data_IF_594530524003
#
_entry.id   IF_594530524003
#
_cell.length_a   1.000
_cell.length_b   1.000
_cell.length_c   1.000
_cell.angle_alpha   90.00
_cell.angle_beta   90.00
_cell.angle_gamma   90.00
#
_symmetry.space_group_name_H-M   'P 1'
#
loop_
_entity.id
_entity.type
_entity.pdbx_description
1 polymer ?
#
# COMPACT_ATOMS: atom_id res chain seq x y z
N UNK A 1 -54.77 -39.85 -15.32
CA UNK A 1 -54.07 -38.25 -15.13
C UNK A 1 -53.19 -38.81 -16.20
N UNK A 2 -52.76 -38.37 -17.27
CA UNK A 2 -51.99 -37.64 -18.30
C UNK A 2 -51.33 -36.58 -18.24
N UNK A 3 -50.00 -36.60 -17.33
CA UNK A 3 -48.95 -35.54 -17.40
C UNK A 3 -48.21 -35.58 -18.53
N UNK A 4 -48.62 -33.94 -18.91
CA UNK A 4 -48.22 -33.28 -20.65
C UNK A 4 -46.59 -33.56 -19.76
N UNK A 5 -46.02 -33.92 -21.13
CA UNK A 5 -44.62 -33.39 -21.03
C UNK A 5 -44.35 -32.21 -21.57
N UNK A 6 -44.09 -31.11 -20.37
CA UNK A 6 -43.55 -30.21 -20.65
C UNK A 6 -42.16 -30.21 -21.12
N UNK A 7 -41.87 -29.79 -22.60
CA UNK A 7 -40.77 -29.89 -23.82
C UNK A 7 -40.01 -28.62 -23.11
N UNK A 8 -38.75 -29.16 -22.21
CA UNK A 8 -37.60 -28.15 -22.10
C UNK A 8 -37.11 -27.08 -23.08
N UNK A 9 -36.87 -27.67 -23.62
CA UNK A 9 -36.93 -26.39 -25.10
C UNK A 9 -37.87 -25.46 -25.32
N UNK A 10 -38.75 -25.40 -24.98
CA UNK A 10 -39.93 -23.71 -24.92
C UNK A 10 -39.23 -23.02 -23.67
N UNK A 11 -38.91 -23.70 -22.66
CA UNK A 11 -38.53 -22.71 -21.17
C UNK A 11 -36.89 -22.52 -21.82
N UNK A 12 -36.11 -22.81 -22.34
CA UNK A 12 -34.79 -22.14 -22.67
C UNK A 12 -34.91 -21.15 -23.42
N UNK A 13 -36.07 -21.02 -24.83
CA UNK A 13 -36.92 -20.16 -25.66
C UNK A 13 -36.85 -18.93 -25.06
N UNK A 14 -37.62 -19.02 -24.13
CA UNK A 14 -38.25 -17.82 -23.50
C UNK A 14 -37.06 -17.15 -22.37
N UNK A 15 -36.11 -17.87 -21.89
CA UNK A 15 -34.74 -17.32 -21.14
C UNK A 15 -33.81 -16.52 -22.13
N UNK A 16 -33.98 -16.91 -23.34
CA UNK A 16 -32.98 -16.09 -24.98
C UNK A 16 -33.41 -15.13 -24.96
N UNK A 17 -34.73 -14.90 -25.12
CA UNK A 17 -35.35 -13.59 -25.64
C UNK A 17 -35.52 -12.50 -24.38
N UNK A 18 -35.29 -12.22 -23.11
CA UNK A 18 -34.80 -11.23 -22.46
C UNK A 18 -33.68 -10.91 -22.11
N UNK A 19 -32.27 -11.37 -22.93
CA UNK A 19 -31.11 -10.86 -23.02
C UNK A 19 -30.69 -9.54 -24.17
N UNK A 20 -31.74 -9.29 -24.84
CA UNK A 20 -31.51 -8.53 -25.60
C UNK A 20 -31.87 -6.75 -25.94
N UNK A 21 -31.90 -6.54 -24.31
CA UNK A 21 -32.03 -4.71 -24.24
C UNK A 21 -31.42 -4.52 -23.19
N UNK A 22 -29.49 -4.58 -23.82
CA UNK A 22 -29.12 -3.24 -22.84
C UNK A 22 -28.87 -2.41 -23.82
N UNK A 23 -28.91 -0.67 -23.56
CA UNK A 23 -29.09 0.32 -24.31
C UNK A 23 -27.37 0.26 -24.39
N UNK A 24 -26.91 0.38 -25.81
CA UNK A 24 -25.30 1.17 -26.20
C UNK A 24 -25.46 2.23 -25.33
N UNK A 25 -25.00 2.87 -24.49
CA UNK A 25 -24.54 4.06 -23.34
C UNK A 25 -23.24 4.93 -24.66
N UNK A 26 -23.85 5.90 -25.49
CA UNK A 26 -22.96 6.62 -26.45
C UNK A 26 -21.85 7.35 -25.47
N UNK A 27 -20.55 6.90 -25.82
CA UNK A 27 -19.30 7.47 -24.87
C UNK A 27 -19.78 9.31 -25.50
N UNK A 28 -19.85 10.14 -24.60
CA UNK A 28 -20.10 11.62 -24.65
C UNK A 28 -18.66 11.90 -23.99
N UNK A 29 -17.81 12.68 -24.82
CA UNK A 29 -16.83 13.48 -24.28
C UNK A 29 -17.36 14.58 -24.19
N UNK A 30 -17.46 14.66 -22.31
CA UNK A 30 -17.20 15.50 -21.09
C UNK A 30 -16.26 16.51 -21.58
N UNK A 31 -16.59 18.17 -22.00
CA UNK A 31 -16.05 19.41 -22.19
C UNK A 31 -15.07 18.97 -20.95
N UNK A 32 -14.14 19.55 -20.10
CA UNK A 32 -13.67 19.96 -19.15
C UNK A 32 -14.01 21.59 -18.57
N UNK A 33 -14.84 21.09 -17.52
CA UNK A 33 -15.49 22.79 -17.25
C UNK A 33 -14.09 24.00 -17.39
N UNK A 34 -14.24 24.99 -17.45
CA UNK A 34 -12.75 26.02 -17.64
C UNK A 34 -12.86 26.69 -16.04
N UNK A 35 -11.77 26.17 -16.00
CA UNK A 35 -11.16 26.28 -14.31
C UNK A 35 -11.44 27.90 -14.38
N UNK A 36 -12.46 28.75 -13.40
CA UNK A 36 -12.57 29.40 -12.93
C UNK A 36 -11.88 28.89 -11.87
N UNK A 37 -10.87 29.46 -11.35
CA UNK A 37 -10.07 29.63 -9.83
C UNK A 37 -10.93 30.18 -9.03
N UNK A 38 -11.95 29.39 -8.54
CA UNK A 38 -11.90 29.93 -7.09
C UNK A 38 -11.26 29.35 -6.29
N UNK A 39 -10.62 30.60 -5.81
CA UNK A 39 -9.38 30.73 -4.45
C UNK A 39 -9.83 30.09 -3.73
N UNK A 40 -10.04 28.65 -3.54
CA UNK A 40 -9.41 27.72 -2.13
C UNK A 40 -8.80 28.47 -1.02
N UNK A 41 -9.19 29.71 -0.16
CA UNK A 41 -8.04 30.11 0.49
C UNK A 41 -7.09 29.51 0.70
N UNK A 42 -6.30 30.45 0.58
CA UNK A 42 -4.38 29.85 0.10
C UNK A 42 -3.62 29.89 1.18
N UNK A 43 -3.58 29.10 2.06
CA UNK A 43 -2.68 29.06 3.39
C UNK A 43 -2.53 27.53 3.23
N UNK A 44 -1.68 27.17 2.44
CA UNK A 44 -0.90 25.70 2.61
C UNK A 44 -0.84 25.48 3.84
N UNK A 45 -0.98 24.06 4.80
CA UNK A 45 -0.95 23.76 5.43
C UNK A 45 0.34 23.74 6.16
N UNK A 46 0.80 24.74 7.05
CA UNK A 46 2.08 24.60 7.66
C UNK A 46 2.41 23.06 8.37
N UNK A 47 3.31 22.45 8.13
CA UNK A 47 3.53 20.84 8.57
C UNK A 47 2.38 19.94 8.03
N UNK A 48 2.18 19.83 6.60
CA UNK A 48 0.95 18.10 6.37
C UNK A 48 1.59 17.11 6.99
N UNK A 49 2.81 16.82 7.43
CA UNK A 49 3.42 15.82 8.30
C UNK A 49 2.51 15.92 9.90
N UNK A 50 2.52 17.28 10.48
CA UNK A 50 1.96 17.32 11.54
C UNK A 50 0.17 17.31 11.96
N UNK A 51 -0.04 17.65 10.59
CA UNK A 51 -1.58 17.19 10.60
C UNK A 51 -1.95 15.69 10.16
N UNK A 52 -1.24 14.69 9.72
CA UNK A 52 -1.22 13.43 9.66
C UNK A 52 -0.83 13.07 10.76
N UNK A 53 0.57 13.44 11.33
CA UNK A 53 1.09 12.74 12.98
C UNK A 53 -0.20 13.19 13.89
N UNK A 54 -0.78 13.80 13.49
CA UNK A 54 -2.35 14.32 14.93
C UNK A 54 -3.49 13.34 14.67
N UNK A 55 -3.72 13.16 13.41
CA UNK A 55 -4.78 12.47 13.30
C UNK A 55 -4.64 10.76 13.06
N UNK A 56 -3.87 10.15 12.78
CA UNK A 56 -3.18 8.71 13.04
C UNK A 56 -2.70 8.46 13.80
N UNK A 57 -3.32 7.61 14.78
CA UNK A 57 -2.46 6.64 15.99
C UNK A 57 -1.77 5.49 15.31
N UNK A 58 -0.11 6.09 15.35
CA UNK A 58 0.49 4.47 15.05
C UNK A 58 1.02 4.38 16.58
N UNK A 59 2.42 3.83 16.35
CA UNK A 59 2.90 2.94 17.60
C UNK A 59 3.98 3.61 17.56
N UNK A 60 4.53 4.25 19.25
CA UNK A 60 5.89 4.93 19.83
C UNK A 60 6.53 3.56 20.24
N UNK A 61 7.62 3.96 20.22
CA UNK A 61 8.54 2.81 21.06
C UNK A 61 9.48 4.09 21.30
N UNK A 62 8.96 4.36 23.00
CA UNK A 62 9.42 5.51 23.90
C UNK A 62 10.82 4.42 24.66
N UNK A 63 12.13 4.98 24.50
CA UNK A 63 13.59 4.25 25.34
C UNK A 63 13.53 5.06 26.45
N UNK A 64 12.75 5.80 26.72
CA UNK A 64 13.59 6.94 27.91
C UNK A 64 12.46 6.73 29.02
N UNK A 65 10.96 5.81 29.14
CA UNK A 65 10.45 5.53 29.76
C UNK A 65 10.30 4.11 30.00
N UNK A 66 9.38 4.07 31.30
CA UNK A 66 8.72 2.70 31.41
C UNK A 66 7.39 2.15 30.73
N UNK A 67 7.59 0.76 30.13
CA UNK A 67 8.49 -0.34 30.48
C UNK A 67 10.11 -0.71 29.53
N UNK A 68 10.64 0.48 28.31
CA UNK A 68 10.99 0.28 27.45
C UNK A 68 12.53 0.75 27.93
N UNK A 69 12.75 1.74 29.16
CA UNK A 69 13.24 2.55 29.50
C UNK A 69 14.90 1.94 29.12
N UNK A 70 16.09 2.28 29.32
CA UNK A 70 17.63 1.83 28.63
C UNK A 70 18.11 2.52 29.69
N UNK A 71 17.96 3.05 30.89
CA UNK A 71 19.22 3.27 31.59
C UNK A 71 20.06 2.07 32.19
N UNK A 72 21.09 2.76 32.55
CA UNK A 72 22.34 1.88 33.62
C UNK A 72 21.48 2.26 35.23
N UNK A 73 20.67 3.02 35.34
CA UNK A 73 20.13 2.66 37.26
C UNK A 73 19.52 1.70 37.73
N UNK A 74 18.75 1.00 37.11
CA UNK A 74 17.49 0.14 36.97
C UNK A 74 18.19 -1.39 36.80
N UNK A 75 19.29 -1.52 36.55
CA UNK A 75 19.90 -2.54 35.62
C UNK A 75 21.13 -3.01 36.57
N UNK A 76 20.34 -3.64 37.79
CA UNK A 76 21.98 -4.34 38.35
C UNK A 76 22.73 -5.72 37.77
N UNK A 77 23.81 -5.38 37.88
CA UNK A 77 24.34 -6.29 37.17
C UNK A 77 25.11 -7.61 38.13
N UNK A 78 24.12 -8.81 37.88
CA UNK A 78 24.57 -9.97 38.08
C UNK A 78 25.89 -10.24 38.20
N UNK A 79 26.97 -10.18 39.33
CA UNK A 79 28.10 -10.93 38.94
C UNK A 79 27.95 -12.08 39.86
N UNK A 80 27.55 -12.72 38.67
CA UNK A 80 28.55 -14.09 39.08
C UNK A 80 29.40 -14.74 39.65
N UNK A 81 29.10 -14.57 41.25
CA UNK A 81 30.17 -15.38 42.41
C UNK A 81 28.88 -16.01 43.27
N UNK A 82 28.83 -17.03 42.57
CA UNK A 82 28.56 -18.57 43.44
C UNK A 82 29.20 -19.73 42.81
N UNK A 83 29.79 -20.79 42.98
CA UNK A 83 30.26 -22.23 42.49
C UNK A 83 28.58 -22.91 42.71
N UNK A 84 28.84 -23.82 42.06
CA UNK A 84 26.98 -23.93 42.11
C UNK A 84 26.35 -24.90 40.87
N UNK A 85 26.61 -26.07 40.61
CA UNK A 85 26.23 -26.55 39.14
C UNK A 85 24.42 -26.53 38.78
N UNK A 86 24.86 -25.96 37.90
CA UNK A 86 23.62 -25.38 37.73
C UNK A 86 23.60 -25.17 35.86
N UNK A 87 22.53 -25.94 35.08
CA UNK A 87 22.80 -25.95 33.66
C UNK A 87 23.01 -24.29 33.24
N UNK A 88 23.43 -24.25 32.06
CA UNK A 88 23.56 -22.64 31.62
C UNK A 88 22.38 -22.33 30.72
N UNK A 89 21.53 -21.61 31.73
CA UNK A 89 20.32 -20.94 30.44
C UNK A 89 21.43 -19.76 30.12
N UNK A 90 20.51 -20.02 28.82
CA UNK A 90 21.24 -18.25 27.93
C UNK A 90 21.13 -17.00 28.37
N UNK A 91 21.56 -16.45 29.27
CA UNK A 91 21.42 -15.66 30.05
C UNK A 91 21.71 -13.72 29.45
N UNK A 92 22.22 -13.63 27.79
CA UNK A 92 22.40 -13.05 27.39
C UNK A 92 21.42 -12.10 26.50
N UNK A 93 20.16 -12.34 26.79
CA UNK A 93 19.51 -11.77 25.73
C UNK A 93 18.48 -10.72 26.86
N UNK A 94 18.18 -10.93 28.30
CA UNK A 94 17.61 -10.42 29.38
C UNK A 94 17.90 -8.13 29.82
N UNK A 95 19.22 -8.25 29.02
CA UNK A 95 19.49 -6.71 28.61
C UNK A 95 18.84 -6.17 27.47
N UNK A 96 18.02 -6.88 26.37
CA UNK A 96 17.68 -6.13 25.38
C UNK A 96 16.30 -5.76 25.47
N UNK A 97 15.57 -4.17 24.96
CA UNK A 97 14.30 -4.36 25.07
C UNK A 97 13.28 -4.31 23.66
N UNK A 98 12.85 -5.02 23.52
CA UNK A 98 12.34 -4.84 22.34
C UNK A 98 10.75 -4.21 22.00
N UNK A 99 10.47 -3.97 21.35
CA UNK A 99 9.72 -2.51 20.71
C UNK A 99 9.31 -2.87 19.23
N UNK A 100 8.21 -4.26 19.69
CA UNK A 100 7.88 -4.66 17.78
C UNK A 100 6.29 -4.13 17.57
N UNK A 101 7.04 -3.56 16.31
CA UNK A 101 5.03 -2.54 15.83
C UNK A 101 5.07 -3.79 14.58
N UNK A 102 3.73 -3.49 14.32
CA UNK A 102 2.94 -4.44 13.22
C UNK A 102 2.28 -3.12 12.12
N UNK A 103 2.86 -2.92 11.18
CA UNK A 103 1.86 -1.82 10.46
C UNK A 103 1.38 -2.43 8.74
N UNK A 104 0.34 -1.96 8.23
CA UNK A 104 -0.30 -2.07 6.83
C UNK A 104 0.16 -1.08 6.42
N UNK A 105 0.97 0.35 6.40
CA UNK A 105 1.14 1.75 5.87
C UNK A 105 0.07 2.56 6.52
N UNK A 106 -0.10 3.89 5.93
CA UNK A 106 -1.03 5.04 6.26
C UNK A 106 -1.13 5.19 7.53
N UNK A 107 0.26 5.29 8.88
CA UNK A 107 0.80 5.30 9.93
C UNK A 107 1.65 6.14 10.17
N UNK A 108 1.75 7.04 11.48
CA UNK A 108 3.26 7.25 11.83
C UNK A 108 3.80 6.25 12.77
N UNK A 109 4.91 6.33 12.85
CA UNK A 109 5.80 5.30 13.60
C UNK A 109 6.47 6.76 14.13
N UNK A 110 6.55 6.34 15.54
CA UNK A 110 7.52 7.28 16.68
C UNK A 110 8.55 6.64 17.45
N UNK A 111 9.91 7.19 17.15
CA UNK A 111 11.17 6.36 18.10
C UNK A 111 11.62 7.54 19.25
N UNK A 112 11.74 7.16 20.30
CA UNK A 112 11.86 8.36 21.04
C UNK A 112 13.44 7.48 21.90
N UNK A 113 14.54 8.33 21.86
CA UNK A 113 15.56 7.76 22.47
C UNK A 113 16.45 8.75 23.58
N UNK A 114 16.66 8.53 24.62
CA UNK A 114 17.51 9.62 25.42
C UNK A 114 18.67 10.47 24.91
N UNK A 115 19.08 11.18 25.10
CA UNK A 115 20.65 11.98 24.39
C UNK A 115 21.30 11.88 25.11
N UNK A 116 23.01 12.15 24.98
CA UNK A 116 23.89 12.00 25.92
C UNK A 116 24.11 13.21 26.66
N UNK A 117 23.09 13.16 28.33
CA UNK A 117 23.63 14.35 28.75
C UNK A 117 23.16 14.18 30.22
N UNK A 118 23.49 13.09 30.75
CA UNK A 118 23.64 12.76 32.20
C UNK A 118 24.23 11.26 32.30
N UNK A 119 25.46 11.28 33.08
CA UNK A 119 25.86 9.88 33.57
C UNK A 119 25.53 8.61 32.96
N UNK A 120 24.03 8.45 33.18
CA UNK A 120 23.24 7.12 32.94
C UNK A 120 22.66 7.28 31.55
N UNK A 121 23.27 8.18 30.81
CA UNK A 121 22.97 7.98 29.26
C UNK A 121 24.33 8.41 28.37
N UNK A 122 25.84 8.12 29.10
CA UNK A 122 26.51 8.75 28.82
C UNK A 122 27.51 8.08 27.41
N UNK A 123 26.86 7.04 27.02
CA UNK A 123 27.27 6.45 25.99
C UNK A 123 26.13 6.02 24.61
N UNK A 124 24.53 6.67 25.06
CA UNK A 124 24.25 6.31 24.45
C UNK A 124 24.30 6.88 22.80
N UNK A 125 23.44 5.97 21.87
CA UNK A 125 23.83 6.28 20.62
C UNK A 125 22.41 5.72 19.90
N UNK A 126 22.20 6.06 18.50
CA UNK A 126 21.03 5.41 17.63
C UNK A 126 22.05 4.91 16.70
N UNK A 127 21.33 3.85 16.31
CA UNK A 127 21.95 3.19 15.36
C UNK A 127 20.84 2.54 13.99
N UNK A 128 20.50 2.84 13.02
CA UNK A 128 21.86 3.53 12.02
C UNK A 128 20.94 5.29 13.09
N UNK A 129 22.38 6.34 12.57
CA UNK A 129 22.59 7.27 13.26
C UNK A 129 21.37 8.33 12.76
N UNK A 130 20.48 7.86 11.52
CA UNK A 130 19.71 8.63 10.87
C UNK A 130 18.62 8.04 10.66
N UNK A 131 18.43 7.10 12.12
CA UNK A 131 17.15 6.39 11.28
C UNK A 131 15.71 7.61 11.89
N UNK A 132 14.55 7.21 10.98
CA UNK A 132 14.27 6.37 9.99
C UNK A 132 14.71 6.51 8.41
N UNK A 133 15.74 7.66 7.98
CA UNK A 133 16.14 7.78 6.35
C UNK A 133 16.80 6.11 6.19
N UNK A 134 17.66 5.79 6.81
CA UNK A 134 18.51 4.57 6.81
C UNK A 134 17.76 3.89 7.88
N UNK A 135 17.75 2.26 7.51
CA UNK A 135 16.81 1.18 8.65
C UNK A 135 18.21 0.07 8.08
N UNK A 136 17.92 -0.35 9.58
CA UNK A 136 18.67 -1.77 9.27
C UNK A 136 17.51 -2.71 9.29
N UNK A 137 18.02 -3.56 7.49
CA UNK A 137 17.35 -4.54 7.30
C UNK A 137 17.83 -5.82 8.07
N UNK A 138 16.68 -7.38 7.96
CA UNK A 138 16.89 -8.35 9.24
C UNK A 138 18.64 -9.06 8.61
N UNK A 139 19.01 -9.05 7.72
CA UNK A 139 20.42 -9.50 6.91
C UNK A 139 21.60 -8.65 7.32
N UNK A 140 21.05 -7.27 8.44
CA UNK A 140 22.44 -6.80 8.80
C UNK A 140 22.47 -5.31 7.45
N UNK A 141 22.11 -5.46 6.61
CA UNK A 141 22.53 -4.31 5.38
C UNK A 141 21.74 -2.64 6.03
N UNK A 142 22.32 -1.90 5.78
CA UNK A 142 21.43 -1.06 6.26
C UNK A 142 21.03 -0.30 4.55
N UNK A 143 19.69 0.47 4.31
CA UNK A 143 19.16 1.25 3.21
C UNK A 143 18.39 2.03 3.71
N UNK A 144 18.13 3.17 2.65
CA UNK A 144 17.38 4.25 2.49
C UNK A 144 15.92 3.53 2.46
N UNK A 145 15.17 3.84 3.65
CA UNK A 145 13.57 3.50 3.73
C UNK A 145 12.81 3.94 2.22
N UNK A 146 13.43 5.51 1.72
CA UNK A 146 12.58 5.51 0.66
C UNK A 146 12.90 4.84 -0.61
N UNK A 147 14.13 3.93 -0.70
CA UNK A 147 14.61 3.30 -2.23
C UNK A 147 13.24 1.85 -1.98
N UNK A 148 13.38 1.52 -0.03
CA UNK A 148 11.96 0.92 -0.17
C UNK A 148 10.59 0.64 -0.26
N UNK A 149 9.69 1.94 0.09
CA UNK A 149 9.03 2.72 -0.17
C UNK A 149 8.80 3.76 -0.06
N UNK A 150 7.90 3.92 -0.77
CA UNK A 150 7.95 5.29 -2.13
C UNK A 150 6.71 6.09 -1.30
N UNK A 151 7.03 7.35 -0.65
CA UNK A 151 6.15 7.92 -0.02
C UNK A 151 6.29 8.00 1.40
N UNK A 152 7.45 8.18 1.54
CA UNK A 152 8.04 7.67 2.67
C UNK A 152 8.01 9.53 3.41
N UNK A 153 7.60 10.15 4.02
CA UNK A 153 8.20 11.02 5.17
C UNK A 153 8.72 10.96 6.45
N UNK A 154 9.42 11.59 6.40
CA UNK A 154 10.39 12.03 8.07
C UNK A 154 10.25 13.64 8.62
N UNK A 155 10.22 12.90 10.01
CA UNK A 155 10.18 14.29 10.76
C UNK A 155 10.66 13.62 12.13
N UNK A 156 12.01 14.58 12.22
CA UNK A 156 13.32 14.43 13.23
C UNK A 156 13.07 16.00 14.21
N UNK A 157 12.75 15.66 15.50
CA UNK A 157 12.57 16.36 16.15
C UNK A 157 13.81 15.97 17.57
N UNK A 158 15.04 17.16 18.10
CA UNK A 158 15.70 16.85 19.10
C UNK A 158 15.30 18.05 20.08
N UNK A 159 15.80 17.18 21.63
CA UNK A 159 15.55 18.81 22.30
C UNK A 159 16.76 18.26 23.20
N UNK A 160 16.76 18.82 24.53
CA UNK A 160 18.34 18.46 25.04
C UNK A 160 18.43 17.22 25.51
N UNK A 161 16.67 16.81 25.93
CA UNK A 161 16.57 15.26 26.49
C UNK A 161 16.69 14.52 25.68
N UNK A 162 16.17 14.09 24.73
CA UNK A 162 15.61 13.42 23.83
C UNK A 162 15.87 13.51 22.86
N UNK A 163 16.04 12.57 21.30
CA UNK A 163 16.10 12.79 20.03
C UNK A 163 14.67 11.75 19.97
N UNK A 164 13.60 12.58 18.75
CA UNK A 164 12.85 12.49 18.48
C UNK A 164 12.77 11.97 17.13
N UNK A 165 12.48 10.48 16.32
CA UNK A 165 12.47 10.30 15.23
C UNK A 165 10.85 9.79 14.71
N UNK A 166 10.33 10.51 13.69
CA UNK A 166 8.91 10.09 13.28
C UNK A 166 8.77 10.08 12.15
N UNK A 167 8.12 8.61 11.45
CA UNK A 167 7.95 8.63 10.08
C UNK A 167 6.61 8.12 9.80
N UNK A 168 6.21 8.78 8.51
CA UNK A 168 4.67 8.14 7.76
C UNK A 168 5.93 7.52 7.36
N UNK A 169 4.77 5.82 7.34
CA UNK A 169 4.71 4.59 6.85
C UNK A 169 3.51 4.25 5.24
N UNK A 170 3.95 4.87 4.24
CA UNK A 170 2.97 4.56 3.60
C UNK A 170 2.29 3.53 3.41
N UNK A 171 0.78 3.37 2.13
CA UNK A 171 0.63 2.27 1.96
C UNK A 171 1.17 1.76 0.61
N UNK A 172 2.40 1.96 0.53
CA UNK A 172 2.91 1.46 -0.84
C UNK A 172 3.87 0.27 -0.56
N UNK A 173 3.44 -0.97 -0.07
CA UNK A 173 3.70 -1.64 0.18
C UNK A 173 3.84 -3.37 -0.17
N UNK A 174 4.63 -3.18 -1.68
CA UNK A 174 4.60 -4.33 -2.45
C UNK A 174 4.91 -6.42 -1.66
N UNK A 175 5.50 -5.90 -0.91
CA UNK A 175 6.32 -7.21 -0.42
C UNK A 175 6.19 -7.12 1.34
N UNK A 176 6.18 -7.98 2.26
CA UNK A 176 6.40 -7.95 3.43
C UNK A 176 8.32 -7.74 3.90
N UNK A 177 8.21 -7.08 4.58
CA UNK A 177 9.53 -6.23 4.92
C UNK A 177 9.34 -5.81 6.70
N UNK A 178 10.46 -5.91 7.02
CA UNK A 178 10.72 -6.08 8.15
C UNK A 178 12.00 -5.08 8.15
N UNK A 179 11.98 -3.93 9.05
CA UNK A 179 13.34 -3.20 9.07
C UNK A 179 13.22 -2.81 10.96
N UNK A 180 14.51 -2.69 11.55
CA UNK A 180 14.96 -2.33 12.68
C UNK A 180 15.83 -0.83 12.74
N UNK A 181 15.54 -0.37 14.04
CA UNK A 181 15.99 0.81 14.67
C UNK A 181 16.76 0.81 16.12
N UNK A 182 17.59 0.96 16.26
CA UNK A 182 18.34 0.93 18.49
C UNK A 182 18.74 1.95 18.81
N UNK A 183 18.11 2.34 19.82
CA UNK A 183 18.33 3.02 20.58
C UNK A 183 19.75 2.60 21.80
N UNK A 184 20.72 2.45 21.37
CA UNK A 184 22.07 1.71 22.55
C UNK A 184 22.53 2.36 23.24
N UNK A 185 22.20 1.92 24.83
CA UNK A 185 22.62 2.37 25.66
C UNK A 185 24.19 1.86 26.52
N UNK A 186 24.47 0.24 25.88
CA UNK A 186 24.85 -0.90 26.50
C UNK A 186 26.37 0.07 26.70
N UNK A 187 26.98 0.60 25.76
CA UNK A 187 28.36 1.35 26.28
C UNK A 187 28.18 2.05 27.45
N UNK A 188 27.33 2.60 28.28
CA UNK A 188 26.76 3.24 29.59
C UNK A 188 27.76 2.45 30.76
N UNK A 189 28.59 2.72 31.38
CA UNK A 189 28.89 2.17 32.96
C UNK A 189 28.76 3.10 33.62
N UNK A 190 27.71 2.65 34.42
CA UNK A 190 27.43 3.74 36.00
C UNK A 190 27.30 2.84 37.28
N UNK A 191 27.92 3.40 38.09
CA UNK A 191 27.63 2.36 39.62
C UNK A 191 27.43 1.24 39.76
N UNK A 192 29.10 0.25 38.82
CA UNK A 192 28.46 -0.65 38.76
C UNK A 192 27.41 -1.58 37.68
N UNK A 193 27.06 -0.77 36.72
CA UNK A 193 25.68 -1.07 36.02
C UNK A 193 25.80 -0.45 35.00
N UNK A 194 25.39 -1.67 33.74
CA UNK A 194 25.54 -1.06 32.47
C UNK A 194 24.00 -0.81 32.04
N UNK A 195 24.10 -0.48 30.74
CA UNK A 195 22.77 0.22 30.20
C UNK A 195 22.35 -0.60 29.17
N UNK A 196 20.76 -0.71 29.07
CA UNK A 196 20.22 -1.79 28.11
C UNK A 196 20.37 -0.91 26.63
N UNK A 197 20.36 -2.23 25.87
CA UNK A 197 19.72 -1.79 24.32
C UNK A 197 18.53 -1.89 23.83
N UNK A 198 17.69 -0.65 23.90
CA UNK A 198 16.03 -0.85 22.67
C UNK A 198 16.57 -0.94 21.43
N UNK A 199 15.57 -2.05 20.96
CA UNK A 199 15.34 -1.90 19.40
C UNK A 199 14.00 -2.33 19.46
N UNK A 200 13.70 -1.61 18.40
CA UNK A 200 12.21 -1.20 17.50
C UNK A 200 12.33 -1.85 16.48
N UNK A 201 11.78 -2.57 16.57
CA UNK A 201 10.99 -3.55 15.24
C UNK A 201 10.28 -3.59 14.30
N UNK A 202 10.01 -3.23 13.55
CA UNK A 202 8.95 -2.72 12.11
C UNK A 202 8.43 -3.87 11.62
N UNK A 203 7.50 -4.52 11.38
CA UNK A 203 7.20 -5.54 10.38
C UNK A 203 6.04 -5.17 9.63
N UNK A 204 6.21 -4.74 8.78
CA UNK A 204 5.49 -4.14 7.69
C UNK A 204 4.91 -4.88 6.63
N UNK A 205 3.34 -4.70 6.26
CA UNK A 205 2.70 -6.20 5.96
C UNK A 205 2.43 -5.47 4.49
N UNK A 206 2.52 -6.48 3.37
CA UNK A 206 2.37 -6.32 2.07
C UNK A 206 1.27 -5.62 1.89
N UNK A 207 0.44 -4.97 0.78
CA UNK A 207 -0.96 -4.13 1.11
C UNK A 207 -1.15 -4.35 -0.62
N UNK A 208 -2.46 -3.95 -0.51
CA UNK A 208 -2.82 -3.64 -2.32
C UNK A 208 -3.48 -2.47 -2.06
N UNK A 209 -2.88 -1.45 -3.01
CA UNK A 209 -3.56 -0.03 -2.94
C UNK A 209 -4.84 0.00 -4.08
N UNK A 210 -5.95 0.24 -4.09
CA UNK A 210 -6.51 0.43 -5.26
C UNK A 210 -6.48 1.55 -5.84
N UNK A 211 -5.15 1.86 -7.12
CA UNK A 211 -5.22 3.51 -6.93
C UNK A 211 -4.11 3.13 -8.51
N UNK A 212 -3.94 4.29 -9.36
CA UNK A 212 -2.87 4.65 -10.09
C UNK A 212 -1.49 5.28 -9.65
N UNK A 213 -0.02 4.59 -10.18
CA UNK A 213 0.59 4.89 -10.16
C UNK A 213 1.01 5.20 -11.46
N UNK A 214 1.03 6.67 -11.63
CA UNK A 214 2.00 7.43 -12.99
C UNK A 214 3.19 7.74 -13.15
N UNK A 215 3.91 7.02 -11.96
CA UNK A 215 5.23 7.65 -11.87
C UNK A 215 6.27 5.75 -11.77
N UNK A 216 5.12 5.29 -12.21
CA UNK A 216 6.70 3.61 -11.91
C UNK A 216 7.71 3.42 -12.22
N UNK A 217 8.25 3.46 -11.24
CA UNK A 217 9.98 2.98 -11.57
C UNK A 217 10.02 1.55 -11.88
N UNK A 218 10.12 0.61 -13.03
CA UNK A 218 10.23 -1.22 -12.40
C UNK A 218 11.54 -1.41 -11.50
N UNK A 219 11.51 -1.91 -10.59
CA UNK A 219 12.09 -1.67 -9.56
C UNK A 219 13.36 -2.83 -10.42
N UNK A 220 14.83 -2.63 -10.48
CA UNK A 220 15.84 -3.07 -10.53
C UNK A 220 15.91 -5.00 -9.98
N UNK A 221 16.05 -5.83 -10.93
CA UNK A 221 16.06 -7.07 -10.58
C UNK A 221 17.98 -6.86 -9.11
N UNK A 222 17.45 -7.33 -8.28
CA UNK A 222 18.88 -7.48 -7.56
C UNK A 222 19.67 -8.49 -8.68
N UNK A 223 20.91 -8.17 -9.45
CA UNK A 223 21.64 -8.72 -9.80
C UNK A 223 22.51 -9.57 -8.55
N UNK A 224 21.77 -11.12 -9.00
CA UNK A 224 22.24 -12.07 -8.66
C UNK A 224 23.56 -11.97 -8.85
N UNK A 225 24.46 -11.79 -7.57
CA UNK A 225 26.24 -12.14 -7.50
C UNK A 225 26.56 -13.54 -8.09
N UNK A 226 27.00 -13.87 -9.29
CA UNK A 226 27.29 -14.57 -9.55
C UNK A 226 28.56 -14.10 -10.46
N UNK A 227 29.94 -14.89 -9.71
CA UNK A 227 30.76 -14.58 -9.58
C UNK A 227 31.13 -15.21 -10.91
N UNK A 228 32.03 -14.62 -12.29
CA UNK A 228 32.39 -15.68 -12.88
C UNK A 228 33.04 -14.53 -14.26
N UNK A 229 34.09 -13.63 -14.61
CA UNK A 229 34.57 -13.48 -15.83
C UNK A 229 34.21 -14.06 -17.14
N UNK A 230 33.23 -13.24 -17.54
CA UNK A 230 33.22 -13.16 -19.00
C UNK A 230 32.92 -12.04 -19.54
N UNK A 231 33.66 -10.85 -20.30
CA UNK A 231 32.87 -9.57 -21.08
C UNK A 231 31.99 -10.21 -22.31
N UNK A 232 30.96 -9.91 -22.38
CA UNK A 232 29.86 -9.76 -23.72
C UNK A 232 29.71 -8.51 -23.39
N UNK A 233 30.01 -8.14 -24.71
CA UNK A 233 29.63 -6.19 -25.31
C UNK A 233 27.99 -6.67 -25.85
N UNK A 234 27.55 -5.79 -25.43
CA UNK A 234 26.30 -4.86 -26.03
C UNK A 234 25.46 -5.97 -26.88
N UNK A 235 24.04 -5.55 -26.48
CA UNK A 235 22.97 -4.98 -27.41
C UNK A 235 21.81 -3.96 -27.04
N UNK A 236 21.81 -2.71 -27.27
CA UNK A 236 21.10 -1.92 -27.33
C UNK A 236 19.72 -1.85 -28.34
N UNK A 237 18.56 -1.81 -28.02
CA UNK A 237 17.47 -1.39 -28.99
C UNK A 237 16.08 -2.47 -28.99
N UNK A 238 15.33 -2.27 -28.78
CA UNK A 238 13.58 -2.87 -29.23
C UNK A 238 13.11 -4.13 -28.87
N UNK A 239 12.26 -3.86 -27.72
CA UNK A 239 11.38 -4.82 -27.23
C UNK A 239 10.30 -3.89 -26.71
N UNK A 240 9.33 -2.93 -26.86
CA UNK A 240 8.47 -2.55 -26.09
C UNK A 240 7.70 -1.47 -27.20
N UNK A 241 7.56 -1.78 -28.44
CA UNK A 241 7.00 -1.46 -29.02
C UNK A 241 6.08 -2.58 -30.18
N UNK A 242 5.00 -2.55 -29.91
CA UNK A 242 3.82 -3.15 -30.30
C UNK A 242 2.43 -3.81 -29.18
N UNK A 243 1.40 -3.58 -29.38
CA UNK A 243 0.14 -3.71 -29.73
C UNK A 243 -0.42 -5.40 -28.47
N UNK A 244 -0.47 -5.09 -27.14
CA UNK A 244 -1.27 -5.71 -26.71
C UNK A 244 -2.30 -6.15 -25.95
N UNK A 245 -3.29 -4.32 -26.51
CA UNK A 245 -4.69 -3.90 -26.48
C UNK A 245 -5.50 -4.36 -27.19
N UNK A 246 -5.85 -4.93 -28.33
CA UNK A 246 -6.80 -5.41 -29.08
C UNK A 246 -6.90 -6.35 -29.28
N UNK A 247 -8.03 -7.50 -28.93
CA UNK A 247 -7.94 -8.83 -29.65
C UNK A 247 -8.06 -9.04 -30.68
N UNK A 248 -7.45 -10.14 -31.12
CA UNK A 248 -7.89 -11.33 -32.28
C UNK A 248 -6.86 -12.78 -31.95
N UNK A 249 -7.43 -13.62 -31.85
CA UNK A 249 -6.89 -14.96 -31.73
C UNK A 249 -6.77 -15.79 -32.94
N UNK A 250 -6.37 -16.22 -33.81
CA UNK A 250 -6.02 -17.22 -34.28
C UNK A 250 -4.83 -17.70 -35.04
N UNK A 251 -4.41 -18.82 -35.07
CA UNK A 251 -3.32 -19.88 -35.92
C UNK A 251 -1.90 -19.47 -34.87
N UNK A 252 -0.97 -20.26 -34.71
CA UNK A 252 -1.33 -22.25 -34.78
C UNK A 252 -0.14 -22.98 -34.07
N UNK A 253 -0.68 -23.96 -33.47
CA UNK A 253 0.13 -25.34 -33.01
C UNK A 253 1.08 -25.54 -32.53
N UNK A 254 1.29 -25.49 -31.43
CA UNK A 254 1.62 -26.42 -30.67
C UNK A 254 0.31 -27.35 -29.23
N UNK A 255 0.21 -28.37 -28.94
CA UNK A 255 -0.17 -29.38 -28.51
C UNK A 255 -1.44 -29.53 -27.98
N UNK A 256 -2.50 -29.98 -28.26
CA UNK A 256 -3.90 -30.69 -28.19
C UNK A 256 -3.85 -30.82 -26.29
N UNK A 257 -4.84 -30.86 -25.50
CA UNK A 257 -5.12 -31.44 -24.50
C UNK A 257 -5.87 -30.08 -23.89
N UNK A 258 -7.24 -30.37 -23.63
CA UNK A 258 -7.80 -30.13 -22.37
C UNK A 258 -7.97 -28.70 -21.38
N UNK A 259 -8.08 -27.30 -22.36
CA UNK A 259 -8.30 -26.41 -21.21
C UNK A 259 -9.21 -25.15 -21.36
N UNK A 260 -10.54 -25.60 -21.89
CA UNK A 260 -11.24 -24.63 -22.11
C UNK A 260 -12.66 -24.07 -21.29
N UNK A 261 -12.12 -24.53 -19.97
CA UNK A 261 -13.28 -23.81 -18.40
C UNK A 261 -12.44 -22.78 -17.76
N UNK A 262 -11.41 -21.88 -18.44
CA UNK A 262 -10.97 -21.32 -17.33
C UNK A 262 -10.73 -19.89 -18.17
N UNK A 263 -11.14 -19.33 -19.29
CA UNK A 263 -10.21 -18.23 -19.83
C UNK A 263 -11.40 -16.41 -19.79
N UNK A 264 -12.00 -16.90 -18.28
CA UNK A 264 -13.12 -15.11 -17.95
C UNK A 264 -12.20 -14.28 -16.92
N UNK A 265 -11.25 -15.01 -16.42
CA UNK A 265 -10.93 -14.15 -15.02
C UNK A 265 -9.02 -13.81 -15.53
N UNK A 266 -9.04 -12.76 -15.74
CA UNK A 266 -7.56 -11.91 -15.95
C UNK A 266 -7.01 -11.93 -14.91
N UNK A 267 -5.76 -11.87 -14.96
CA UNK A 267 -4.60 -11.96 -13.18
C UNK A 267 -5.34 -11.07 -12.27
N UNK A 268 -5.24 -11.46 -11.03
CA UNK A 268 -5.76 -10.65 -9.67
C UNK A 268 -4.94 -9.56 -9.62
N UNK A 269 -5.49 -8.48 -9.04
CA UNK A 269 -4.76 -7.43 -8.66
C UNK A 269 -3.72 -8.20 -7.73
N UNK A 270 -3.63 -9.03 -6.76
CA UNK A 270 -2.38 -9.59 -6.15
C UNK A 270 -1.46 -10.16 -6.98
N UNK A 271 -1.85 -10.71 -8.02
CA UNK A 271 -1.25 -11.34 -8.88
C UNK A 271 0.23 -10.41 -9.68
N UNK A 272 -0.70 -9.27 -10.32
CA UNK A 272 -0.09 -8.29 -10.73
C UNK A 272 0.65 -7.37 -10.26
N UNK A 273 0.57 -7.33 -8.39
CA UNK A 273 1.64 -6.66 -7.55
C UNK A 273 2.67 -7.48 -7.47
N UNK A 274 2.92 -9.00 -6.81
CA UNK A 274 3.40 -9.73 -7.05
C UNK A 274 4.86 -9.56 -8.39
N UNK A 275 4.02 -9.59 -9.50
CA UNK A 275 4.68 -10.26 -10.71
C UNK A 275 5.37 -8.36 -10.73
N UNK A 276 4.97 -7.37 -10.41
CA UNK A 276 5.66 -6.21 -11.12
C UNK A 276 6.24 -5.06 -9.98
N UNK A 277 6.35 -5.91 -9.03
CA UNK A 277 6.94 -5.47 -7.45
C UNK A 277 6.47 -3.91 -7.01
N UNK A 278 4.15 -3.50 -7.45
CA UNK A 278 4.22 -2.55 -7.06
C UNK A 278 2.59 -2.86 -6.01
N UNK A 279 2.63 -2.10 -5.35
CA UNK A 279 1.12 -2.04 -4.32
C UNK A 279 0.19 -1.74 -4.91
N UNK A 280 0.38 -0.83 -5.78
CA UNK A 280 -0.81 -1.09 -7.00
C UNK A 280 -1.63 -1.32 -7.90
N UNK A 281 -2.94 -1.46 -7.62
CA UNK A 281 -3.68 -1.91 -8.50
C UNK A 281 -3.93 -1.76 -10.18
N UNK A 282 -3.18 -0.38 -10.66
CA UNK A 282 -2.62 0.23 -12.00
C UNK A 282 -1.65 0.86 -11.83
N UNK A 283 -1.04 0.82 -13.10
CA UNK A 283 0.69 1.70 -12.76
C UNK A 283 1.06 1.67 -14.24
N UNK A 284 2.01 2.96 -14.62
CA UNK A 284 2.03 3.31 -15.73
C UNK A 284 3.85 4.18 -15.56
N UNK A 285 4.71 3.66 -16.98
CA UNK A 285 5.81 4.22 -16.38
C UNK A 285 5.99 5.37 -17.40
N UNK A 286 7.18 6.23 -17.02
CA UNK A 286 7.53 7.89 -17.49
C UNK A 286 7.12 7.55 -19.19
N UNK A 287 7.78 6.92 -19.49
CA UNK A 287 7.58 6.14 -21.38
C UNK A 287 5.98 6.32 -21.78
N UNK A 288 5.34 5.60 -21.21
CA UNK A 288 3.90 5.44 -21.23
C UNK A 288 3.05 6.66 -20.76
N UNK A 289 3.08 7.59 -19.64
CA UNK A 289 3.14 8.83 -19.23
C UNK A 289 3.12 9.91 -20.62
N UNK A 290 4.92 9.79 -20.66
CA UNK A 290 5.11 10.84 -21.75
C UNK A 290 4.25 10.90 -23.26
N UNK A 291 4.10 8.97 -23.40
CA UNK A 291 3.52 9.04 -25.12
C UNK A 291 2.25 9.72 -25.12
N UNK A 292 1.66 9.77 -24.27
CA UNK A 292 0.14 10.33 -23.68
C UNK A 292 -0.03 11.75 -23.44
N UNK A 293 0.71 11.98 -23.09
CA UNK A 293 0.92 13.39 -23.01
C UNK A 293 -0.25 14.19 -23.46
N UNK A 294 -0.55 14.47 -25.13
CA UNK A 294 -1.69 15.05 -25.91
C UNK A 294 -2.92 14.37 -25.70
N UNK A 295 -2.98 13.22 -25.30
CA UNK A 295 -4.22 12.70 -25.70
C UNK A 295 -4.75 12.20 -23.79
N UNK A 296 -3.98 12.94 -22.88
CA UNK A 296 -4.12 12.22 -21.15
C UNK A 296 -4.66 10.89 -21.32
N UNK A 297 -4.52 10.30 -19.98
CA UNK A 297 -4.78 8.55 -19.40
C UNK A 297 -5.70 8.81 -18.83
N UNK A 298 -6.58 7.60 -19.13
CA UNK A 298 -7.86 7.38 -18.18
C UNK A 298 -7.78 5.91 -17.45
N UNK A 299 -7.32 6.22 -15.97
CA UNK A 299 -7.03 4.84 -15.47
C UNK A 299 -8.55 4.61 -14.56
N UNK A 300 -8.89 2.87 -15.24
CA UNK A 300 -9.97 2.89 -14.40
C UNK A 300 -9.74 2.09 -12.88
N UNK A 301 -9.89 2.28 -11.88
CA UNK A 301 -9.77 1.48 -10.74
C UNK A 301 -11.17 0.51 -10.25
N UNK A 302 -10.85 -0.82 -10.00
CA UNK A 302 -12.21 -1.40 -9.82
C UNK A 302 -12.08 -2.13 -8.17
N UNK A 303 -12.54 -1.36 -7.28
CA UNK A 303 -12.23 -1.50 -5.89
C UNK A 303 -13.25 -2.74 -5.59
N UNK A 304 -13.19 -4.21 -5.21
CA UNK A 304 -12.98 -5.52 -4.83
C UNK A 304 -13.45 -5.46 -3.52
N UNK A 305 -12.05 -4.81 -2.70
CA UNK A 305 -12.55 -5.54 -0.96
C UNK A 305 -13.00 -4.77 -0.17
N UNK A 306 -13.62 -5.37 1.47
CA UNK A 306 -13.99 -4.22 2.22
C UNK A 306 -13.27 -3.76 3.03
N UNK A 307 -11.71 -3.81 3.24
CA UNK A 307 -11.03 -2.70 3.51
C UNK A 307 -10.14 -2.35 2.68
N UNK A 308 -10.31 -0.89 2.01
CA UNK A 308 -9.70 -0.19 1.15
C UNK A 308 -8.63 0.48 1.39
N UNK A 309 -7.61 0.61 1.18
CA UNK A 309 -6.30 1.68 0.52
C UNK A 309 -6.30 2.12 -0.51
N UNK A 310 -6.82 3.60 -0.71
CA UNK A 310 -6.47 4.08 -1.84
C UNK A 310 -5.24 4.76 -2.16
N UNK A 311 -5.04 4.97 -3.46
CA UNK A 311 -3.70 5.93 -3.88
C UNK A 311 -3.69 6.17 -5.23
N UNK A 312 -2.91 7.60 -4.98
CA UNK A 312 -2.91 8.02 -6.47
C UNK A 312 -1.55 8.49 -6.37
N UNK A 313 -0.30 8.60 -7.33
CA UNK A 313 0.80 9.39 -7.53
C UNK A 313 0.95 9.75 -9.05
N UNK A 314 1.21 11.19 -8.94
CA UNK A 314 1.18 11.95 -9.99
C UNK A 314 3.08 11.99 -10.35
N UNK A 315 2.89 12.00 -12.06
CA UNK A 315 4.28 11.98 -12.15
C UNK A 315 4.89 13.83 -11.85
N UNK A 316 6.36 13.76 -11.67
CA UNK A 316 7.02 14.95 -11.72
C UNK A 316 6.47 16.04 -12.69
N UNK A 317 6.24 17.46 -11.83
CA UNK A 317 5.66 18.48 -12.44
C UNK A 317 3.98 18.41 -12.44
N UNK A 318 3.42 17.38 -12.11
CA UNK A 318 1.95 17.05 -12.43
C UNK A 318 1.64 17.25 -10.43
N UNK A 319 0.85 17.81 -10.25
CA UNK A 319 -0.32 17.85 -8.87
C UNK A 319 -1.31 17.26 -8.79
N UNK A 320 -1.68 16.86 -7.77
CA UNK A 320 -3.46 16.10 -7.23
C UNK A 320 -4.54 17.15 -7.87
N UNK A 321 -5.48 16.62 -8.11
CA UNK A 321 -6.60 17.74 -8.41
C UNK A 321 -7.94 17.02 -8.13
N UNK A 322 -8.98 17.35 -7.39
CA UNK A 322 -8.98 18.16 -6.09
C UNK A 322 -7.66 18.40 -5.10
N UNK A 323 -7.03 19.60 -4.94
CA UNK A 323 -5.80 19.58 -4.04
C UNK A 323 -5.90 18.75 -3.09
N UNK A 324 -6.51 18.44 -2.16
CA UNK A 324 -6.88 17.50 -1.31
C UNK A 324 -7.74 16.89 -1.18
N UNK A 325 -7.46 15.85 -2.78
CA UNK A 325 -8.24 14.50 -3.58
C UNK A 325 -7.45 13.41 -2.17
N UNK A 326 -7.97 12.61 -1.44
CA UNK A 326 -9.29 12.15 -1.45
C UNK A 326 -10.32 12.84 -0.35
N UNK A 327 -10.18 13.59 0.05
CA UNK A 327 -10.70 14.38 0.85
C UNK A 327 -11.91 15.20 0.68
N UNK A 328 -11.85 15.57 -0.75
CA UNK A 328 -12.43 15.96 -1.76
C UNK A 328 -12.32 15.44 -3.25
N UNK A 329 -12.99 14.62 -3.81
CA UNK A 329 -13.03 14.09 -4.65
C UNK A 329 -14.35 14.65 -6.19
N UNK A 330 -14.11 14.48 -7.39
CA UNK A 330 -14.63 14.70 -8.30
C UNK A 330 -15.72 13.44 -8.66
N UNK A 331 -17.39 14.02 -8.22
CA UNK A 331 -18.45 13.13 -8.51
C UNK A 331 -19.46 14.07 -9.46
N UNK A 332 -19.78 13.26 -10.80
CA UNK A 332 -20.57 13.91 -11.71
C UNK A 332 -19.99 15.46 -11.93
N UNK A 333 -19.01 15.46 -12.37
CA UNK A 333 -18.34 16.98 -12.98
C UNK A 333 -18.36 17.90 -11.81
N UNK A 334 -18.61 17.46 -10.10
CA UNK A 334 -18.82 18.13 -9.37
C UNK A 334 -17.81 18.23 -7.83
N UNK A 335 -17.13 18.79 -7.43
CA UNK A 335 -16.13 18.50 -6.43
C UNK A 335 -17.48 18.30 -5.06
N UNK A 336 -17.08 17.15 -4.88
CA UNK A 336 -17.80 17.11 -3.18
C UNK A 336 -16.96 16.35 -2.12
N UNK A 337 -17.68 16.12 -1.03
CA UNK A 337 -16.56 15.74 0.01
C UNK A 337 -16.35 14.28 -0.26
N UNK A 338 -15.88 13.44 0.03
CA UNK A 338 -15.53 11.89 -0.13
C UNK A 338 -17.02 11.15 1.53
N UNK A 339 -16.90 12.30 2.63
CA UNK A 339 -18.09 11.12 3.31
C UNK A 339 -18.90 11.64 3.04
N UNK A 340 -20.10 12.54 2.42
CA UNK A 340 -20.92 12.13 1.30
C UNK A 340 -21.23 11.06 0.86
N UNK A 341 -20.34 10.39 -0.06
CA UNK A 341 -19.89 8.92 -0.91
C UNK A 341 -19.97 8.18 -0.16
N UNK A 342 -19.08 8.14 1.01
CA UNK A 342 -18.53 7.21 1.68
C UNK A 342 -19.05 7.63 3.32
N UNK A 343 -20.06 6.89 4.12
CA UNK A 343 -20.94 7.13 4.95
C UNK A 343 -19.93 6.23 6.54
N UNK A 344 -18.50 6.33 6.24
CA UNK A 344 -17.57 5.52 7.24
C UNK A 344 -16.18 6.42 7.88
N UNK A 345 -15.63 6.25 8.91
CA UNK A 345 -14.71 7.40 8.94
C UNK A 345 -13.49 7.24 7.68
N UNK A 346 -13.09 7.73 7.24
CA UNK A 346 -11.52 7.82 6.38
C UNK A 346 -10.75 8.47 6.93
N UNK A 347 -9.19 7.72 6.83
CA UNK A 347 -8.23 8.35 7.07
C UNK A 347 -7.68 8.71 5.45
N UNK A 348 -6.91 10.20 5.50
CA UNK A 348 -6.57 10.68 4.35
C UNK A 348 -4.88 11.11 4.86
N UNK A 349 -4.47 11.08 3.77
CA UNK A 349 -2.78 11.46 3.71
C UNK A 349 -2.69 12.70 2.19
N UNK A 350 -2.41 13.57 2.29
CA UNK A 350 -1.66 13.95 0.92
C UNK A 350 -0.02 14.61 1.10
N UNK A 351 0.76 14.06 0.25
CA UNK A 351 2.44 14.81 0.27
C UNK A 351 2.09 16.04 0.41
N UNK A 352 3.81 16.29 0.84
CA UNK A 352 3.93 17.53 1.14
C UNK A 352 4.17 18.47 -0.47
N UNK A 353 4.51 17.34 -1.52
CA UNK A 353 4.56 17.50 -2.80
C UNK A 353 3.51 17.52 -3.61
N UNK A 354 2.32 17.55 -2.93
CA UNK A 354 0.37 17.26 -3.66
C UNK A 354 1.05 17.00 -4.81
N UNK A 355 1.70 15.71 -4.67
CA UNK A 355 1.77 14.52 -5.94
C UNK A 355 1.42 13.08 -5.51
N UNK A 356 1.03 12.73 -4.56
CA UNK A 356 0.90 11.76 -3.46
C UNK A 356 -0.21 12.04 -2.59
N UNK A 357 -1.37 11.28 -2.81
CA UNK A 357 -2.45 11.31 -1.79
C UNK A 357 -2.88 9.30 -2.19
N UNK A 358 -3.60 9.55 -0.30
CA UNK A 358 -4.07 8.04 0.45
C UNK A 358 -5.10 8.61 0.80
N UNK A 359 -6.04 7.45 1.13
CA UNK A 359 -7.09 7.38 1.66
C UNK A 359 -7.20 5.93 1.93
N UNK A 360 -7.77 5.41 3.26
CA UNK A 360 -8.28 4.34 4.05
C UNK A 360 -9.70 4.53 4.30
N UNK A 361 -10.42 3.63 4.02
CA UNK A 361 -11.72 2.68 4.88
C UNK A 361 -12.22 1.59 4.94
N UNK A 362 -12.94 1.31 5.80
CA UNK A 362 -13.66 0.23 5.72
C UNK A 362 -15.00 0.19 5.29
N UNK A 363 -15.40 -0.56 3.99
CA UNK A 363 -17.01 -0.67 3.81
C UNK A 363 -17.81 -1.74 4.70
N UNK A 364 -18.82 -1.36 4.42
CA UNK A 364 -19.56 -2.55 5.13
C UNK A 364 -19.94 -4.08 3.79
N UNK A 365 -20.48 -5.21 4.58
CA UNK A 365 -20.02 -5.91 3.47
C UNK A 365 -21.06 -5.44 2.17
N UNK A 366 -21.41 -5.89 0.57
CA UNK A 366 -22.22 -5.60 -0.37
C UNK A 366 -22.15 -4.38 -0.28
N UNK A 367 -22.01 -3.14 0.33
CA UNK A 367 -21.94 -1.49 0.14
C UNK A 367 -21.05 -1.44 -1.11
N UNK A 368 -21.80 -0.71 -1.82
CA UNK A 368 -21.34 -0.46 -3.25
C UNK A 368 -21.65 1.37 -3.49
N UNK A 369 -20.59 2.16 -3.08
CA UNK A 369 -20.69 3.61 -3.11
C UNK A 369 -20.80 4.17 -4.52
N UNK A 370 -21.37 5.40 -4.38
CA UNK A 370 -21.16 5.93 -6.00
C UNK A 370 -19.83 5.78 -6.20
N UNK A 371 -18.85 5.73 -7.49
CA UNK A 371 -17.21 5.66 -7.85
C UNK A 371 -17.60 8.13 -8.34
N UNK A 372 -16.27 7.55 -7.60
CA UNK A 372 -15.52 9.14 -8.05
C UNK A 372 -14.27 8.78 -8.69
N UNK A 373 -13.67 10.41 -9.56
CA UNK A 373 -12.57 10.78 -9.55
C UNK A 373 -11.43 11.63 -8.93
N UNK A 374 -10.29 11.34 -9.40
CA UNK A 374 -9.37 11.98 -9.06
C UNK A 374 -8.29 12.94 -10.29
N UNK A 375 -7.76 13.44 -10.34
CA UNK A 375 -6.73 14.22 -11.79
C UNK A 375 -5.43 14.20 -11.27
N UNK A 376 -4.26 14.20 -11.71
CA UNK A 376 -2.77 15.03 -12.31
C UNK A 376 -3.25 15.82 -13.24
N UNK A 377 -2.87 17.02 -12.56
CA UNK A 377 -3.12 18.26 -13.57
C UNK A 377 -1.53 18.32 -13.45
N UNK A 378 -1.01 19.14 -15.03
CA UNK A 378 0.28 19.26 -15.10
C UNK A 378 0.84 21.10 -14.38
N UNK A 379 1.52 20.99 -13.60
CA UNK A 379 1.48 22.79 -13.60
C UNK A 379 2.26 23.78 -13.80
N UNK A 380 2.90 23.14 -14.90
CA UNK A 380 3.62 24.11 -16.43
C UNK A 380 2.54 24.23 -17.01
N UNK A 381 1.49 23.10 -17.59
CA UNK A 381 0.68 23.38 -18.94
C UNK A 381 -0.84 23.04 -18.18
N UNK A 382 -1.70 23.45 -17.55
CA UNK A 382 -3.11 23.52 -16.98
C UNK A 382 -3.89 23.04 -18.03
N UNK A 383 -3.51 23.25 -19.18
CA UNK A 383 -4.65 23.46 -20.48
C UNK A 383 -4.34 21.84 -21.28
N UNK A 384 -3.30 21.29 -20.64
CA UNK A 384 -2.53 19.50 -20.94
C UNK A 384 -3.87 18.77 -20.58
N UNK A 385 -4.21 18.06 -21.31
CA UNK A 385 -4.97 16.70 -21.02
C UNK A 385 -4.41 15.92 -19.40
N UNK A 386 -5.53 15.94 -18.41
CA UNK A 386 -5.11 15.49 -17.12
C UNK A 386 -4.98 14.02 -17.24
N UNK A 387 -4.30 13.43 -16.15
CA UNK A 387 -4.24 12.12 -15.64
C UNK A 387 -5.02 11.71 -14.85
N UNK A 388 -6.45 10.90 -15.59
CA UNK A 388 -7.71 11.22 -14.52
C UNK A 388 -7.72 9.31 -14.17
N UNK A 389 -7.72 9.17 -12.78
CA UNK A 389 -8.67 8.39 -11.69
C UNK A 389 -9.71 8.07 -11.44
N UNK A 390 -9.99 7.25 -12.21
CA UNK A 390 -11.78 6.78 -12.21
C UNK A 390 -11.87 5.61 -10.96
N UNK A 391 -12.32 5.74 -10.02
CA UNK A 391 -12.68 4.48 -8.83
C UNK A 391 -14.49 4.22 -8.86
N UNK A 392 -14.22 2.95 -9.15
CA UNK A 392 -15.43 2.07 -8.90
C UNK A 392 -15.99 0.98 -8.12
N UNK A 393 -16.52 1.05 -7.57
CA UNK A 393 -16.82 0.11 -6.82
C UNK A 393 -17.80 -1.38 -6.90
N UNK A 394 -17.17 -2.38 -6.68
CA UNK A 394 -17.70 -4.11 -6.77
C UNK A 394 -17.41 -4.92 -6.12
N UNK A 395 -17.70 -4.42 -5.22
CA UNK A 395 -17.77 -5.02 -3.35
C UNK A 395 -18.59 -6.35 -2.97
N UNK A 396 -18.28 -7.41 -3.53
CA UNK A 396 -18.76 -8.69 -3.89
C UNK A 396 -18.55 -9.67 -2.94
N UNK A 397 -18.37 -9.31 -1.32
CA UNK A 397 -17.98 -10.24 -0.46
C UNK A 397 -19.02 -11.61 -0.02
N UNK A 398 -20.66 -11.08 -1.00
CA UNK A 398 -21.69 -12.02 -1.14
C UNK A 398 -21.76 -13.47 -1.33
N UNK A 399 -20.77 -13.88 -2.72
CA UNK A 399 -21.49 -14.77 -3.79
C UNK A 399 -21.18 -15.98 -3.23
N UNK A 400 -20.36 -16.39 -1.72
CA UNK A 400 -19.97 -17.47 -1.41
C UNK A 400 -21.48 -18.61 -0.69
N UNK A 401 -22.05 -17.40 -0.53
CA UNK A 401 -23.95 -18.22 0.28
C UNK A 401 -24.56 -18.75 -0.86
N UNK A 402 -24.67 -18.09 -2.05
CA UNK A 402 -25.44 -18.53 -2.53
C UNK A 402 -25.35 -20.21 -3.93
N UNK A 403 -24.08 -20.42 -3.90
CA UNK A 403 -23.39 -21.20 -4.56
C UNK A 403 -23.85 -22.42 -3.54
N UNK A 404 -23.43 -22.09 -2.13
CA UNK A 404 -23.49 -23.08 -0.99
C UNK A 404 -25.13 -23.94 -0.93
N UNK A 405 -26.15 -22.35 -0.84
CA UNK A 405 -27.65 -22.82 -0.59
C UNK A 405 -27.92 -23.66 -2.12
N UNK A 406 -27.69 -23.12 -3.21
CA UNK A 406 -27.81 -24.54 -4.39
C UNK A 406 -27.11 -26.01 -4.34
N UNK A 407 -25.70 -25.70 -3.75
CA UNK A 407 -25.30 -27.20 -3.57
C UNK A 407 -25.92 -27.75 -2.60
N UNK A 408 -26.80 -27.33 -1.53
CA UNK A 408 -27.41 -27.92 -0.86
C UNK A 408 -28.77 -28.25 -1.47
N UNK A 409 -29.28 -27.51 -2.18
CA UNK A 409 -30.37 -27.53 -2.48
C UNK A 409 -30.03 -28.91 -3.51
N UNK A 410 -29.52 -28.81 -4.47
CA UNK A 410 -28.76 -30.15 -5.58
C UNK A 410 -28.80 -31.27 -4.73
N UNK A 411 -27.95 -31.01 -3.75
CA UNK A 411 -27.81 -32.76 -2.80
C UNK A 411 -28.74 -33.28 -2.05
N UNK A 412 -29.57 -32.14 -1.84
CA UNK A 412 -30.93 -32.93 -1.47
C UNK A 412 -32.14 -33.30 -2.45
N UNK A 413 -32.18 -32.80 -3.34
CA UNK A 413 -33.14 -33.32 -4.90
C UNK A 413 -32.13 -34.27 -5.16
N UNK A 414 -31.02 -34.52 -5.45
CA UNK A 414 -30.12 -35.63 -5.71
C UNK A 414 -30.58 -37.18 -4.17
N UNK A 415 -30.64 -36.82 -3.16
CA UNK A 415 -30.82 -37.81 -1.87
C UNK A 415 -32.72 -37.65 -2.17
N UNK A 416 -33.45 -37.03 -2.41
CA UNK A 416 -35.01 -37.35 -2.66
C UNK A 416 -34.99 -38.01 -4.74
N UNK A 417 -34.25 -38.16 -5.20
CA UNK A 417 -34.68 -38.83 -6.01
C UNK A 417 -33.96 -40.35 -6.20
N UNK A 418 -32.85 -40.33 -5.07
CA UNK A 418 -32.41 -41.82 -4.83
C UNK A 418 -33.08 -42.73 -4.31
N UNK A 419 -34.19 -42.51 -2.96
CA UNK A 419 -35.59 -43.19 -2.26
C UNK A 419 -36.18 -43.23 -3.41
#
# INVERSE_FOLDING_TARGET
>A
MKMGQFSFVRLLLLLSLLVQRLPVQKQQQSSIPTRKYLDEGDHPPQNAFAHVANQMKGGTCDFSTEPLHVSSSENEIVAGVNGGDGLPGDSRDERVQHCVQFTKGLEVLTFVCPKRNTEDYAGVEIRPMDCFETVRMPNGNKKKLSEVLKGVELENRDSDLLSIRRVFIPPTIYQNIIFECSCDNSLTFWKHKMGARGIMRVHVRKNVVWGCDFDHTPGEEPTRDAGGDQAITRVTGDWLSGDWLSGDWLNSDWAVGDWALWRNSGPSAEQLVERNRTPFSNFYTPAQVNDAKDKGIVCNVKIKKKKVYLGLVCPPGYEVYPSNCFERVLHKDSIVRMSELIQHHVTFHVDSSRRMSFAHFILNKNENPAGFSCLCVSVHSPEAPPLRANFVYRNYESFGGHFGLLYVLVVLLLLVLSL
#
